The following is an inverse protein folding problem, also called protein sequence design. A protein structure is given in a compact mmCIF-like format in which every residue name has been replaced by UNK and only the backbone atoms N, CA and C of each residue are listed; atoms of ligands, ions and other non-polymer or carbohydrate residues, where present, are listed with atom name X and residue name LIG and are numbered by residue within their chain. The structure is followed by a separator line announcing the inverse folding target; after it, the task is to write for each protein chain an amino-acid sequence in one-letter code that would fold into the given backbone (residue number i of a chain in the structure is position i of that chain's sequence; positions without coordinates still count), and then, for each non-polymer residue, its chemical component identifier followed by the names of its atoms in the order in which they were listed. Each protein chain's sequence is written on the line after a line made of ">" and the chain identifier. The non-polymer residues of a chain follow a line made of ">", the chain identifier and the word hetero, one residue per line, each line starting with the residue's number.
data_IF_121291863809
#
_entry.id   IF_121291863809
#
_cell.length_a   1.000
_cell.length_b   1.000
_cell.length_c   1.000
_cell.angle_alpha   90.00
_cell.angle_beta   90.00
_cell.angle_gamma   90.00
#
_symmetry.space_group_name_H-M   'P 1'
#
loop_
_entity.id
_entity.type
_entity.pdbx_description
1 polymer ?
#
# COMPACT_ATOMS: atom_id res chain seq x y z
N UNK A 1 18.48 -29.99 -4.11
CA UNK A 1 16.63 -29.96 -4.18
C UNK A 1 16.13 -28.98 -3.54
N UNK A 2 15.76 -28.40 -4.48
CA UNK A 2 14.56 -26.64 -4.58
C UNK A 2 13.19 -27.04 -5.39
N UNK A 3 12.62 -28.17 -6.06
CA UNK A 3 11.25 -28.09 -6.11
C UNK A 3 10.16 -27.69 -5.57
N UNK A 4 10.02 -28.08 -4.66
CA UNK A 4 9.13 -27.86 -3.83
C UNK A 4 8.23 -26.08 -3.65
N UNK A 5 9.29 -25.12 -3.53
CA UNK A 5 9.14 -23.71 -3.20
C UNK A 5 8.57 -22.68 -4.40
N UNK A 6 8.73 -23.59 -5.38
CA UNK A 6 8.71 -23.11 -6.81
C UNK A 6 7.31 -23.04 -7.40
N UNK A 7 7.21 -24.18 -7.33
CA UNK A 7 5.44 -25.41 -7.45
C UNK A 7 4.97 -24.64 -6.63
N UNK A 8 4.50 -24.62 -5.23
CA UNK A 8 3.73 -23.07 -4.38
C UNK A 8 3.67 -22.40 -4.98
N UNK A 9 5.07 -21.17 -5.32
CA UNK A 9 4.61 -20.00 -5.81
C UNK A 9 3.79 -19.92 -6.78
N UNK A 10 3.89 -20.96 -7.76
CA UNK A 10 3.46 -21.26 -9.29
C UNK A 10 1.69 -21.41 -8.95
N UNK A 11 1.52 -21.82 -8.07
CA UNK A 11 0.16 -22.80 -7.71
C UNK A 11 -0.53 -21.38 -6.90
N UNK A 12 0.12 -21.13 -5.87
CA UNK A 12 -0.57 -19.53 -5.25
C UNK A 12 -0.66 -18.33 -6.56
N UNK A 13 0.18 -18.11 -7.34
CA UNK A 13 0.39 -17.35 -8.65
C UNK A 13 -0.67 -17.65 -9.53
N UNK A 14 -1.82 -18.91 -9.84
CA UNK A 14 -2.59 -18.86 -10.33
C UNK A 14 -3.75 -18.73 -9.64
N UNK A 15 -3.74 -19.18 -8.10
CA UNK A 15 -5.10 -18.74 -7.48
C UNK A 15 -5.47 -17.20 -6.96
N UNK A 16 -4.54 -16.73 -7.08
CA UNK A 16 -4.57 -15.31 -6.58
C UNK A 16 -4.18 -14.31 -7.37
N UNK A 17 -5.17 -14.32 -8.42
CA UNK A 17 -5.33 -13.01 -9.32
C UNK A 17 -4.64 -11.86 -8.41
N UNK A 18 -3.56 -10.88 -8.98
CA UNK A 18 -2.76 -10.33 -8.29
C UNK A 18 -4.38 -8.94 -8.55
N UNK A 19 -4.06 -8.39 -6.97
CA UNK A 19 -5.21 -7.16 -7.03
C UNK A 19 -4.87 -6.03 -8.16
N UNK A 20 -5.53 -5.53 -8.38
CA UNK A 20 -5.56 -4.41 -9.36
C UNK A 20 -5.31 -3.51 -8.49
N UNK A 21 -5.19 -1.98 -9.28
CA UNK A 21 -4.83 -0.46 -8.88
C UNK A 21 -6.04 -0.45 -8.47
N UNK A 22 -7.28 -0.78 -8.95
CA UNK A 22 -8.59 0.00 -8.53
C UNK A 22 -9.08 -0.91 -7.54
N UNK A 23 -8.47 -2.08 -7.40
CA UNK A 23 -9.21 -2.77 -6.04
C UNK A 23 -8.50 -2.38 -5.63
N UNK A 24 -7.00 -2.27 -5.17
CA UNK A 24 -6.44 -1.40 -3.76
C UNK A 24 -6.77 -0.19 -3.65
N UNK A 25 -7.16 0.84 -4.30
CA UNK A 25 -7.95 2.26 -3.99
C UNK A 25 -9.13 1.74 -3.40
N UNK A 26 -9.98 0.76 -3.96
CA UNK A 26 -11.26 0.57 -3.26
C UNK A 26 -11.07 -0.36 -2.02
N UNK A 27 -10.37 -1.17 -1.74
CA UNK A 27 -9.72 -1.15 -0.03
C UNK A 27 -9.71 -0.25 0.91
N UNK A 28 -8.47 0.97 -0.10
CA UNK A 28 -7.84 1.37 1.13
C UNK A 28 -9.64 2.87 1.33
N UNK A 29 -10.19 3.02 0.36
CA UNK A 29 -11.38 4.11 0.63
C UNK A 29 -11.99 3.45 1.56
N UNK A 30 -12.45 2.08 1.51
CA UNK A 30 -13.26 1.52 2.70
C UNK A 30 -12.48 1.30 4.21
N UNK A 31 -11.47 1.65 3.74
CA UNK A 31 -11.04 1.24 5.53
C UNK A 31 -10.58 3.15 6.22
N UNK A 32 -10.62 4.10 5.25
CA UNK A 32 -10.68 5.39 5.47
C UNK A 32 -11.77 5.92 6.36
N UNK A 33 -11.49 6.78 7.73
CA UNK A 33 -12.54 7.34 8.10
C UNK A 33 -13.83 8.06 7.31
N UNK A 34 -14.71 8.05 7.41
CA UNK A 34 -15.46 9.11 6.76
C UNK A 34 -15.23 10.30 5.97
N UNK A 35 -14.78 11.48 7.00
CA UNK A 35 -14.23 12.36 6.62
C UNK A 35 -12.92 12.41 5.57
N UNK A 36 -12.53 11.54 5.34
CA UNK A 36 -11.12 11.42 4.27
C UNK A 36 -12.18 10.39 2.83
N UNK A 37 -12.69 9.76 3.13
CA UNK A 37 -13.24 8.91 1.70
C UNK A 37 -13.32 8.92 0.20
N UNK A 38 -13.42 10.96 0.80
CA UNK A 38 -13.62 11.72 -0.88
C UNK A 38 -12.11 12.46 -1.32
N UNK A 39 -10.86 12.06 -0.31
CA UNK A 39 -9.67 12.61 -0.44
C UNK A 39 -9.19 12.09 -1.64
N UNK A 40 -8.14 13.01 -2.32
CA UNK A 40 -7.79 12.04 -3.70
C UNK A 40 -6.52 11.28 -3.40
N UNK A 41 -6.42 9.91 -3.53
CA UNK A 41 -5.67 9.15 -3.81
C UNK A 41 -5.27 8.62 -4.72
N UNK A 42 -3.51 8.82 -4.69
CA UNK A 42 -2.89 8.57 -5.33
C UNK A 42 -1.94 6.97 -5.33
N UNK A 43 -2.13 6.11 -5.87
CA UNK A 43 -1.93 5.09 -6.18
C UNK A 43 -0.45 4.43 -7.20
N UNK A 44 0.60 3.81 -6.37
CA UNK A 44 1.85 3.87 -7.56
C UNK A 44 1.93 2.32 -6.83
N UNK A 45 2.73 1.97 -8.28
CA UNK A 45 3.27 0.41 -8.24
C UNK A 45 4.51 0.68 -7.42
N UNK A 46 5.85 1.45 -6.94
CA UNK A 46 6.85 1.99 -6.34
C UNK A 46 6.55 2.60 -5.60
N UNK A 47 7.78 2.18 -4.46
CA UNK A 47 7.02 3.68 -3.13
C UNK A 47 7.47 4.97 -4.25
N UNK A 48 7.09 6.01 -3.01
CA UNK A 48 7.29 7.33 -3.38
C UNK A 48 8.94 8.08 -2.97
N UNK A 49 9.54 8.54 -3.72
CA UNK A 49 10.62 9.38 -4.21
C UNK A 49 10.69 9.88 -2.57
N UNK A 50 12.18 9.37 -1.74
CA UNK A 50 12.60 9.49 -0.46
C UNK A 50 12.00 9.18 0.83
N UNK A 51 11.09 8.03 0.36
CA UNK A 51 10.27 7.80 1.55
C UNK A 51 10.61 6.66 2.47
N UNK A 52 11.04 6.56 3.46
CA UNK A 52 11.70 5.99 4.88
C UNK A 52 10.72 5.30 5.41
N UNK A 53 9.98 4.00 4.71
CA UNK A 53 9.15 3.32 4.78
C UNK A 53 10.24 1.67 5.80
N UNK A 54 10.14 2.16 6.35
CA UNK A 54 11.17 0.55 6.89
C UNK A 54 10.19 -0.63 7.41
N UNK A 55 9.46 -1.09 6.52
CA UNK A 55 8.49 -1.91 6.42
C UNK A 55 9.10 -3.95 5.96
N UNK A 56 9.13 -4.25 6.73
CA UNK A 56 9.70 -6.18 6.64
C UNK A 56 8.35 -6.80 5.98
N UNK A 57 8.46 -6.41 4.63
CA UNK A 57 7.31 -7.42 3.97
C UNK A 57 8.44 -7.91 3.31
N UNK A 58 7.36 -9.44 2.34
CA UNK A 58 8.21 -10.08 1.43
C UNK A 58 7.12 -9.70 0.31
N UNK A 59 5.63 -9.36 0.56
CA UNK A 59 4.81 -8.97 0.02
C UNK A 59 4.91 -7.68 -1.36
N UNK A 60 4.89 -7.66 -2.37
CA UNK A 60 5.09 -6.83 -3.59
C UNK A 60 3.59 -5.53 -3.18
N UNK A 61 4.02 -4.89 -2.97
CA UNK A 61 2.63 -3.84 -2.50
C UNK A 61 2.11 -2.62 -3.42
N UNK A 62 1.16 -2.21 -3.56
CA UNK A 62 0.86 -0.64 -3.78
C UNK A 62 0.48 0.36 -2.89
N UNK A 63 1.49 1.45 -3.12
CA UNK A 63 1.70 2.02 -2.60
C UNK A 63 0.79 3.35 -2.86
N UNK A 64 -0.83 3.54 -1.47
CA UNK A 64 -1.55 4.51 -2.00
C UNK A 64 -1.18 5.89 -1.07
N UNK A 65 -0.83 7.09 -1.54
CA UNK A 65 -0.65 8.02 -1.37
C UNK A 65 -1.85 8.90 -0.95
N UNK A 66 -2.22 10.00 -0.04
CA UNK A 66 -2.77 10.82 0.32
C UNK A 66 -2.71 11.71 1.52
N UNK A 67 -2.77 13.20 0.84
CA UNK A 67 -2.67 14.10 2.19
C UNK A 67 -3.09 13.69 3.63
N UNK A 68 -2.27 14.38 4.72
CA UNK A 68 -3.18 14.07 6.13
C UNK A 68 -4.33 15.21 6.05
N UNK A 69 -5.12 15.01 6.68
CA UNK A 69 -6.73 15.72 6.54
C UNK A 69 -7.14 16.05 8.12
N UNK A 70 -5.88 16.00 8.92
CA UNK A 70 -6.08 16.34 10.36
C UNK A 70 -5.43 18.00 10.73
N UNK A 71 -5.83 18.98 9.85
CA UNK A 71 -5.42 20.22 9.76
C UNK A 71 -4.61 21.07 10.39
N UNK A 72 -3.35 19.89 10.63
CA UNK A 72 -2.51 20.13 11.33
C UNK A 72 -1.59 20.71 10.08
N UNK A 73 -1.32 21.54 9.61
CA UNK A 73 -0.59 22.32 8.61
C UNK A 73 1.02 22.99 8.71
N UNK A 74 1.64 22.02 8.40
CA UNK A 74 3.15 22.14 8.55
C UNK A 74 3.05 20.90 9.08
N UNK A 75 5.03 20.87 8.59
CA UNK A 75 5.34 18.83 9.21
C UNK A 75 5.10 17.66 8.97
N UNK A 76 4.28 17.19 8.85
CA UNK A 76 3.89 15.97 8.57
C UNK A 76 3.95 15.48 6.95
N UNK A 77 5.25 14.96 6.36
CA UNK A 77 5.20 13.80 5.55
C UNK A 77 3.81 12.97 5.01
N UNK A 78 3.80 13.08 3.49
CA UNK A 78 2.38 12.54 2.68
C UNK A 78 2.29 10.90 3.63
N UNK A 79 0.61 10.80 3.78
CA UNK A 79 0.51 9.36 4.53
C UNK A 79 0.59 8.70 3.17
N UNK A 80 0.97 7.11 3.68
CA UNK A 80 1.04 5.83 2.48
C UNK A 80 0.46 4.97 3.50
N UNK A 81 -0.42 4.09 2.16
CA UNK A 81 -0.83 3.01 2.64
C UNK A 81 -0.32 1.83 1.94
N UNK A 82 0.17 0.80 1.99
CA UNK A 82 0.63 -0.05 1.83
C UNK A 82 -0.31 -1.13 1.53
N UNK A 83 -0.94 -1.96 0.32
CA UNK A 83 -1.63 -3.05 0.37
C UNK A 83 -0.82 -3.79 -0.69
N UNK A 84 -1.36 -5.23 -0.51
CA UNK A 84 -0.41 -6.51 -0.72
C UNK A 84 -1.17 -6.65 -2.03
N UNK A 85 -0.13 -7.46 -3.07
CA UNK A 85 -0.61 -6.67 -4.46
C UNK A 85 -1.49 -8.59 -4.23
N UNK A 86 -1.27 -9.68 -3.91
CA UNK A 86 -1.08 -11.02 -3.68
C UNK A 86 -2.20 -10.76 -2.84
N UNK A 87 -2.59 -10.29 -1.83
CA UNK A 87 -3.75 -10.63 -0.67
C UNK A 87 -4.82 -9.57 -0.12
N UNK A 88 -3.67 -8.24 -0.53
CA UNK A 88 -5.45 -6.94 -0.45
C UNK A 88 -4.95 -6.72 0.91
N UNK A 89 -3.97 -7.13 1.76
CA UNK A 89 -4.09 -6.77 2.74
C UNK A 89 -3.21 -5.31 3.12
N UNK A 90 -3.99 -4.67 3.88
CA UNK A 90 -3.22 -3.00 4.49
C UNK A 90 -1.90 -3.54 5.45
N UNK A 91 -0.57 -3.47 4.88
CA UNK A 91 0.80 -3.87 5.30
C UNK A 91 1.15 -2.66 6.25
N UNK A 92 0.74 -1.66 6.28
CA UNK A 92 1.68 -0.44 6.43
C UNK A 92 0.24 0.84 6.52
N UNK A 93 0.30 1.44 7.21
CA UNK A 93 -0.98 2.93 6.88
C UNK A 93 0.28 3.99 8.18
N UNK A 94 0.88 5.08 7.53
CA UNK A 94 1.06 5.69 8.31
C UNK A 94 2.13 7.09 7.70
N UNK A 95 2.93 7.50 7.65
CA UNK A 95 4.00 8.38 7.51
C UNK A 95 4.55 7.95 6.07
N UNK A 96 4.94 8.77 5.22
CA UNK A 96 5.98 8.47 4.20
C UNK A 96 7.31 8.47 4.80
N UNK A 97 7.67 9.81 5.86
CA UNK A 97 9.02 9.73 6.42
C UNK A 97 9.83 10.73 5.37
N UNK A 98 9.44 11.22 4.30
CA UNK A 98 9.56 12.36 3.58
C UNK A 98 9.85 13.68 3.97
N UNK A 99 9.93 14.02 5.74
CA UNK A 99 10.51 14.99 5.90
C UNK A 99 11.73 15.52 5.96
N UNK A 100 12.07 16.23 5.19
CA UNK A 100 13.42 16.82 5.07
C UNK A 100 13.24 18.43 4.41
#
# INVERSE_FOLDING_TARGET
>A
MKPVKDWLQLMLGRMFLPISRRHAMRIVRQSLPESERNVRLVCRSKPPARSNIYLITSERCWYIVLPWNDGLGGLRGERVILVGKLTGMIHYDGCAGNEG
#
